data_IF_832147988872
#
_entry.id   IF_832147988872
#
_cell.length_a   1.000
_cell.length_b   1.000
_cell.length_c   1.000
_cell.angle_alpha   90.00
_cell.angle_beta   90.00
_cell.angle_gamma   90.00
#
_symmetry.space_group_name_H-M   'P 1'
#
loop_
_entity.id
_entity.type
_entity.pdbx_description
1 polymer ?
#
# COMPACT_ATOMS: atom_id res chain seq x y z
N UNK A 1 -0.46 10.32 21.28
CA UNK A 1 -2.09 10.33 21.53
C UNK A 1 -2.39 10.01 19.65
N UNK A 2 -3.06 9.11 19.60
CA UNK A 2 -3.02 8.60 18.04
C UNK A 2 -4.80 9.36 17.12
N UNK A 3 -5.55 9.98 18.32
CA UNK A 3 -6.72 10.41 18.01
C UNK A 3 -6.55 11.32 16.61
N UNK A 4 -6.11 12.19 16.82
CA UNK A 4 -5.61 13.85 16.50
C UNK A 4 -5.16 13.32 14.91
N UNK A 5 -4.03 12.68 14.78
CA UNK A 5 -3.39 11.88 13.81
C UNK A 5 -4.67 11.06 12.87
N UNK A 6 -5.27 10.42 13.50
CA UNK A 6 -6.60 9.23 12.76
C UNK A 6 -7.31 10.61 12.12
N UNK A 7 -7.96 11.42 13.11
CA UNK A 7 -8.93 12.00 12.18
C UNK A 7 -8.48 13.29 11.03
N UNK A 8 -6.88 13.45 11.18
CA UNK A 8 -6.47 13.76 10.25
C UNK A 8 -6.45 13.42 8.76
N UNK A 9 -6.40 12.03 8.99
CA UNK A 9 -5.98 10.98 7.68
C UNK A 9 -7.50 10.59 7.55
N UNK A 10 -8.38 10.80 8.55
CA UNK A 10 -9.88 10.03 7.67
C UNK A 10 -10.61 11.15 7.19
N UNK A 11 -10.14 12.53 7.68
CA UNK A 11 -10.99 13.71 6.49
C UNK A 11 -10.17 13.57 4.77
N UNK A 12 -8.77 13.21 4.93
CA UNK A 12 -7.89 13.20 4.09
C UNK A 12 -8.23 12.40 3.12
N UNK A 13 -9.07 11.39 3.59
CA UNK A 13 -9.60 9.44 2.74
C UNK A 13 -11.00 10.27 2.37
N UNK A 14 -11.65 11.04 3.39
CA UNK A 14 -12.79 11.26 2.51
C UNK A 14 -12.49 12.10 1.06
N UNK A 15 -12.09 13.51 1.81
CA UNK A 15 -11.44 14.58 0.79
C UNK A 15 -11.06 13.98 -0.78
N UNK A 16 -9.82 13.77 -0.61
CA UNK A 16 -9.28 12.64 -2.02
C UNK A 16 -10.51 11.47 -2.41
N UNK A 17 -10.55 10.98 -1.72
CA UNK A 17 -12.26 10.14 -1.95
C UNK A 17 -13.07 10.53 -3.07
N UNK A 18 -13.88 11.61 -2.56
CA UNK A 18 -14.28 12.03 -3.65
C UNK A 18 -13.61 13.21 -5.15
N UNK A 19 -12.86 13.03 -5.00
CA UNK A 19 -11.65 13.74 -5.81
C UNK A 19 -11.41 12.64 -6.84
N UNK A 20 -10.77 11.37 -6.45
CA UNK A 20 -11.09 10.41 -7.41
C UNK A 20 -12.32 9.75 -7.80
N UNK A 21 -13.24 9.47 -7.08
CA UNK A 21 -15.36 9.39 -7.59
C UNK A 21 -14.74 10.04 -8.79
N UNK A 22 -14.87 11.78 -8.50
CA UNK A 22 -15.17 12.53 -10.01
C UNK A 22 -14.08 12.32 -11.00
N UNK A 23 -12.54 11.97 -11.09
CA UNK A 23 -12.04 11.85 -11.67
C UNK A 23 -12.13 10.45 -12.55
N UNK A 24 -12.61 9.25 -11.87
CA UNK A 24 -12.97 7.96 -12.59
C UNK A 24 -14.28 8.71 -13.53
N UNK A 25 -15.63 9.66 -12.87
CA UNK A 25 -16.53 9.46 -13.86
C UNK A 25 -16.09 10.27 -14.91
N UNK A 26 -15.29 11.32 -15.23
CA UNK A 26 -14.68 11.86 -16.14
C UNK A 26 -13.31 11.16 -17.00
N UNK A 27 -12.73 10.29 -16.76
CA UNK A 27 -11.83 9.34 -17.35
C UNK A 27 -10.62 10.11 -17.09
N UNK A 28 -10.41 10.43 -15.69
CA UNK A 28 -8.81 11.56 -15.73
C UNK A 28 -7.76 10.36 -15.28
N UNK A 29 -6.97 10.31 -15.67
CA UNK A 29 -6.15 9.46 -15.15
C UNK A 29 -4.94 10.58 -14.69
N UNK A 30 -4.53 10.32 -13.56
CA UNK A 30 -3.36 11.49 -12.85
C UNK A 30 -2.09 11.67 -13.34
N UNK A 31 -0.93 12.03 -13.30
CA UNK A 31 0.20 11.92 -13.16
C UNK A 31 1.19 10.91 -12.47
N UNK A 32 2.36 10.32 -12.84
CA UNK A 32 2.78 9.64 -11.82
C UNK A 32 3.42 10.37 -10.94
N UNK A 33 3.59 11.90 -10.50
CA UNK A 33 4.09 12.68 -9.38
C UNK A 33 2.57 12.70 -8.82
N UNK A 34 1.86 12.72 -9.06
CA UNK A 34 0.54 13.03 -8.57
C UNK A 34 -0.04 11.48 -8.24
N UNK A 35 -0.11 10.57 -8.64
CA UNK A 35 -0.80 9.36 -8.90
C UNK A 35 -0.38 8.83 -7.07
N UNK A 36 0.89 8.70 -6.48
CA UNK A 36 1.22 8.49 -5.06
C UNK A 36 0.78 8.85 -3.94
N UNK A 37 0.74 10.64 -4.04
CA UNK A 37 0.24 10.82 -3.09
C UNK A 37 -1.16 11.62 -3.05
N UNK A 38 -2.14 11.24 -4.08
CA UNK A 38 -3.50 11.09 -4.04
C UNK A 38 -4.08 9.20 -3.85
N UNK A 39 -3.40 8.26 -4.00
CA UNK A 39 -3.10 6.56 -4.04
C UNK A 39 -2.96 6.61 -2.67
N UNK A 40 -2.05 7.12 -1.85
CA UNK A 40 -2.06 7.09 -0.59
C UNK A 40 -2.97 7.32 0.36
N UNK A 41 -3.76 8.27 0.04
CA UNK A 41 -4.58 9.45 0.96
C UNK A 41 -6.44 8.65 0.52
N UNK A 42 -6.30 8.29 -0.65
CA UNK A 42 -7.71 7.37 -0.84
C UNK A 42 -7.51 6.19 -0.57
N UNK A 43 -6.60 5.64 0.19
CA UNK A 43 -6.61 4.24 0.35
C UNK A 43 -6.87 4.79 2.14
N UNK A 44 -7.36 3.89 2.58
CA UNK A 44 -7.79 3.35 4.43
C UNK A 44 -6.37 3.53 4.99
N UNK A 45 -5.23 2.90 3.70
CA UNK A 45 -3.69 2.36 5.19
C UNK A 45 -3.37 3.19 5.56
N UNK A 46 -3.23 4.66 5.31
CA UNK A 46 -2.74 5.79 6.65
C UNK A 46 -3.81 5.50 7.93
N UNK A 47 -4.69 5.13 7.60
CA UNK A 47 -6.30 5.54 8.83
C UNK A 47 -5.87 3.95 9.81
N UNK A 48 -5.26 2.55 8.91
CA UNK A 48 -4.97 1.22 9.28
C UNK A 48 -4.11 1.34 10.22
N UNK A 49 -3.06 2.51 9.87
CA UNK A 49 -1.35 2.64 9.96
C UNK A 49 -1.63 2.77 11.78
N UNK A 50 -3.03 3.91 12.29
CA UNK A 50 -3.20 4.27 13.59
C UNK A 50 -4.22 3.10 14.19
N UNK A 51 -4.68 2.19 13.36
CA UNK A 51 -5.47 0.88 14.37
C UNK A 51 -4.73 -0.11 14.69
N UNK A 52 -3.48 -0.22 14.26
CA UNK A 52 -2.63 -1.40 14.96
C UNK A 52 -2.40 -0.45 16.02
N UNK A 53 -1.96 1.11 16.58
CA UNK A 53 -1.98 1.70 17.60
C UNK A 53 -3.06 1.33 18.90
N UNK A 54 -4.07 1.44 18.44
CA UNK A 54 -5.61 1.11 18.90
C UNK A 54 -5.56 -0.21 19.46
N UNK A 55 -5.63 -1.26 18.47
CA UNK A 55 -6.19 -2.81 18.58
C UNK A 55 -5.14 -3.12 19.79
N UNK A 56 -3.89 -2.82 19.93
CA UNK A 56 -2.81 -3.68 20.44
C UNK A 56 -2.59 -2.98 22.02
N UNK A 57 -3.24 -1.76 21.88
CA UNK A 57 -3.01 -0.77 23.00
C UNK A 57 -1.48 -0.09 23.27
N UNK A 58 -1.05 -0.08 21.64
CA UNK A 58 0.38 0.45 22.20
C UNK A 58 0.92 1.79 22.36
N UNK A 59 1.53 2.15 22.85
CA UNK A 59 2.63 3.76 23.16
C UNK A 59 3.20 4.19 22.36
N UNK A 60 3.42 4.67 21.10
CA UNK A 60 3.85 5.04 19.99
C UNK A 60 4.23 6.38 20.39
N UNK A 61 5.80 7.10 21.36
CA UNK A 61 6.08 8.10 22.05
C UNK A 61 6.56 9.09 20.66
N UNK A 62 6.42 10.30 20.86
CA UNK A 62 7.13 11.53 19.89
C UNK A 62 8.37 11.52 19.71
N UNK A 63 9.40 10.89 20.47
CA UNK A 63 10.50 10.02 19.55
C UNK A 63 10.47 9.18 18.80
N UNK A 64 9.67 8.32 19.17
CA UNK A 64 9.67 7.39 17.90
C UNK A 64 9.07 7.96 16.82
N UNK A 65 8.24 8.85 17.04
CA UNK A 65 7.90 9.35 15.39
C UNK A 65 8.36 10.21 14.69
N UNK A 66 9.72 10.94 15.82
CA UNK A 66 10.61 11.39 15.16
C UNK A 66 11.40 10.69 14.76
N UNK A 67 11.99 9.64 15.10
CA UNK A 67 13.36 8.34 14.85
C UNK A 67 12.86 9.09 13.20
N UNK A 68 14.45 9.12 12.40
CA UNK A 68 13.77 9.17 11.07
C UNK A 68 13.59 7.76 9.87
N UNK A 69 13.37 6.97 10.83
CA UNK A 69 13.05 5.85 9.74
C UNK A 69 11.67 5.52 10.06
N UNK A 70 10.99 5.54 11.49
CA UNK A 70 9.41 5.85 11.15
C UNK A 70 8.56 6.00 10.71
N UNK A 71 8.76 7.60 10.00
CA UNK A 71 7.73 7.84 8.98
C UNK A 71 7.96 7.11 7.55
N UNK A 72 9.10 6.61 7.20
CA UNK A 72 9.50 5.78 6.28
C UNK A 72 8.90 4.50 6.58
N UNK A 73 9.17 3.76 7.18
CA UNK A 73 8.11 2.44 7.18
C UNK A 73 6.79 2.24 7.34
N UNK A 74 6.17 3.51 7.58
CA UNK A 74 5.17 3.94 7.02
C UNK A 74 4.40 4.33 6.14
N UNK A 75 5.53 4.87 5.66
CA UNK A 75 5.44 5.05 4.11
C UNK A 75 5.57 4.34 3.05
N UNK A 76 6.38 3.25 3.37
CA UNK A 76 6.91 2.17 2.80
C UNK A 76 5.71 0.84 3.11
N UNK A 77 4.89 1.19 3.48
CA UNK A 77 3.69 0.19 3.82
C UNK A 77 2.17 0.70 3.25
N UNK A 78 2.07 1.81 2.90
CA UNK A 78 1.13 2.70 2.16
C UNK A 78 2.01 2.71 0.06
N UNK A 79 2.83 2.34 0.06
CA UNK A 79 3.42 2.39 -0.72
C UNK A 79 3.48 0.79 -1.20
N UNK A 80 2.65 -0.16 -0.41
CA UNK A 80 2.50 -1.81 -1.53
C UNK A 80 1.35 -1.15 -2.27
N UNK A 81 0.61 -0.49 -2.22
CA UNK A 81 -0.82 -0.23 -2.99
C UNK A 81 -1.25 -0.26 -4.46
N UNK A 82 0.05 -0.31 -5.03
CA UNK A 82 0.41 -0.95 -6.75
C UNK A 82 0.04 -2.29 -6.75
N UNK A 83 0.17 -2.84 -5.94
CA UNK A 83 0.09 -4.79 -6.05
C UNK A 83 -1.48 -4.89 -6.35
N UNK A 84 -2.11 -3.83 -5.67
CA UNK A 84 -3.59 -4.06 -5.99
C UNK A 84 -3.84 -3.56 -7.32
N UNK A 85 -3.17 -2.48 -7.98
CA UNK A 85 -3.85 -2.01 -8.90
C UNK A 85 -2.90 -3.21 -10.17
N UNK A 86 -1.68 -3.92 -10.02
CA UNK A 86 -1.90 -4.97 -11.15
C UNK A 86 -2.92 -5.96 -11.05
N UNK A 87 -3.39 -6.40 -9.56
CA UNK A 87 -4.49 -7.43 -9.64
C UNK A 87 -6.14 -6.88 -10.18
N UNK A 88 -5.84 -5.27 -9.97
CA UNK A 88 -7.40 -5.14 -10.70
C UNK A 88 -7.28 -5.00 -11.70
N UNK A 89 -6.12 -5.04 -12.86
CA UNK A 89 -6.17 -5.47 -14.09
C UNK A 89 -7.03 -6.63 -14.46
N UNK A 90 -6.35 -7.66 -13.87
CA UNK A 90 -6.75 -9.04 -14.21
C UNK A 90 -7.84 -9.26 -13.83
N UNK A 91 -8.68 -8.26 -12.87
CA UNK A 91 -10.10 -8.80 -12.43
C UNK A 91 -10.80 -7.73 -12.88
N UNK A 92 -10.47 -7.05 -14.54
CA UNK A 92 -11.29 -6.30 -15.04
C UNK A 92 -11.74 -5.03 -14.40
N UNK A 93 -10.87 -4.37 -13.70
CA UNK A 93 -11.56 -3.67 -12.77
C UNK A 93 -10.71 -2.07 -13.36
N UNK A 94 -10.95 -1.60 -14.78
CA UNK A 94 -10.84 -1.12 -15.39
C UNK A 94 -11.35 0.65 -14.95
N UNK A 95 -12.06 0.82 -14.09
CA UNK A 95 -13.36 1.78 -13.46
C UNK A 95 -12.14 2.33 -12.64
N UNK A 96 -11.42 1.81 -12.02
CA UNK A 96 -10.58 2.68 -11.27
C UNK A 96 -9.27 3.43 -12.14
N UNK A 97 -9.54 4.62 -12.36
CA UNK A 97 -8.35 5.63 -12.79
C UNK A 97 -7.02 5.99 -12.10
N UNK A 98 -6.86 6.42 -10.95
CA UNK A 98 -6.30 6.01 -9.96
C UNK A 98 -5.36 4.92 -9.98
N UNK A 99 -4.97 4.33 -10.79
CA UNK A 99 -4.50 3.44 -10.87
C UNK A 99 -2.68 3.43 -11.62
N UNK A 100 -1.50 2.61 -11.24
CA UNK A 100 -0.61 2.72 -11.48
C UNK A 100 -0.20 2.07 -12.81
N UNK A 101 -0.64 1.07 -13.42
CA UNK A 101 -1.04 0.36 -14.83
C UNK A 101 -1.23 1.43 -15.52
N UNK A 102 -2.47 2.32 -15.07
CA UNK A 102 -3.16 3.58 -16.25
C UNK A 102 -1.78 4.71 -16.58
N UNK A 103 -1.78 4.92 -15.62
CA UNK A 103 -0.48 6.05 -15.30
C UNK A 103 0.65 5.63 -16.20
N UNK A 104 1.57 4.67 -15.46
CA UNK A 104 2.28 3.85 -16.27
C UNK A 104 2.23 3.94 -17.95
N UNK A 105 1.24 3.62 -18.49
CA UNK A 105 0.65 3.41 -19.71
C UNK A 105 0.61 4.65 -20.49
N UNK A 106 -0.44 5.66 -19.99
CA UNK A 106 -0.16 6.83 -20.35
C UNK A 106 0.97 7.34 -20.57
N UNK A 107 1.65 7.49 -19.86
CA UNK A 107 2.66 8.20 -20.27
C UNK A 107 4.07 7.85 -20.76
N UNK A 108 3.84 6.69 -20.46
CA UNK A 108 5.38 6.00 -21.25
C UNK A 108 5.36 4.76 -22.75
N UNK A 109 4.02 4.84 -22.95
CA UNK A 109 3.16 4.47 -24.15
C UNK A 109 3.35 2.74 -24.17
N UNK A 110 3.66 1.91 -22.98
CA UNK A 110 4.52 1.16 -22.12
C UNK A 110 3.07 -0.03 -22.48
N UNK A 111 3.80 -1.21 -23.23
CA UNK A 111 2.77 -2.20 -23.13
C UNK A 111 2.19 -2.72 -21.93
N UNK A 112 1.38 -3.69 -21.87
CA UNK A 112 0.99 -4.26 -20.56
C UNK A 112 1.92 -5.03 -19.87
N UNK A 113 2.38 -5.82 -20.52
CA UNK A 113 3.87 -6.82 -19.85
C UNK A 113 4.67 -5.70 -19.07
N UNK A 114 5.49 -4.61 -19.58
CA UNK A 114 6.41 -3.77 -19.61
C UNK A 114 5.73 -2.85 -18.17
N UNK A 115 4.63 -2.67 -18.52
CA UNK A 115 3.89 -1.85 -17.28
C UNK A 115 3.80 -2.84 -15.93
N UNK A 116 3.46 -4.20 -15.81
CA UNK A 116 3.24 -4.86 -14.62
C UNK A 116 4.85 -5.41 -13.86
N UNK A 117 5.59 -5.81 -14.87
CA UNK A 117 7.23 -5.36 -14.52
C UNK A 117 7.63 -3.90 -14.15
N UNK A 118 7.48 -3.22 -14.76
CA UNK A 118 7.52 -1.94 -13.92
C UNK A 118 7.10 -1.74 -12.23
N UNK A 119 6.20 -2.11 -12.47
CA UNK A 119 4.94 -1.89 -10.83
C UNK A 119 5.65 -2.56 -10.13
N UNK A 120 5.60 -4.29 -10.52
CA UNK A 120 6.02 -5.44 -10.03
C UNK A 120 7.81 -5.02 -8.76
N UNK A 121 8.90 -4.19 -9.68
CA UNK A 121 9.79 -3.81 -9.65
C UNK A 121 9.48 -3.36 -8.64
N UNK A 122 8.79 -2.01 -8.14
CA UNK A 122 8.28 -1.09 -7.52
C UNK A 122 7.44 -1.44 -6.55
N UNK A 123 6.67 -2.38 -6.53
CA UNK A 123 6.48 -3.09 -5.16
C UNK A 123 8.07 -4.19 -4.73
N UNK A 124 8.19 -4.62 -5.29
CA UNK A 124 9.51 -5.18 -4.83
C UNK A 124 10.61 -4.65 -4.29
N UNK A 125 10.54 -3.45 -4.72
CA UNK A 125 12.09 -2.57 -4.00
C UNK A 125 11.21 -1.51 -2.98
N UNK A 126 9.85 -1.33 -2.52
CA UNK A 126 9.22 -0.98 -1.48
C UNK A 126 9.73 -2.15 -0.20
N UNK A 127 9.12 -3.09 -0.40
CA UNK A 127 9.20 -4.74 0.22
C UNK A 127 10.54 -4.26 0.68
N UNK A 128 11.83 -4.14 -0.28
CA UNK A 128 13.40 -4.22 0.47
C UNK A 128 13.80 -3.11 1.27
N UNK A 129 13.35 -2.02 0.78
CA UNK A 129 13.24 -0.99 1.60
C UNK A 129 12.83 -0.59 2.86
N UNK A 130 11.19 -1.57 3.28
CA UNK A 130 11.03 -1.67 4.10
C UNK A 130 11.22 -2.27 5.53
N UNK A 131 12.28 -3.60 4.79
CA UNK A 131 12.41 -4.59 5.44
C UNK A 131 14.31 -3.98 6.30
N UNK A 132 15.14 -3.40 5.74
CA UNK A 132 15.93 -2.84 5.77
C UNK A 132 15.73 -1.53 6.76
N UNK A 133 14.12 -1.06 7.11
CA UNK A 133 14.01 0.23 7.33
C UNK A 133 13.48 -0.85 8.84
N UNK A 134 12.79 -1.73 9.01
CA UNK A 134 12.25 -2.18 9.97
C UNK A 134 14.01 -2.82 10.73
N UNK A 135 14.57 -3.29 10.11
CA UNK A 135 15.81 -3.58 10.97
C UNK A 135 16.49 -2.85 11.70
N UNK A 136 16.76 -1.43 10.83
CA UNK A 136 17.19 -0.59 11.47
C UNK A 136 16.85 0.07 12.58
N UNK A 137 15.23 0.48 12.55
CA UNK A 137 14.34 0.70 13.94
C UNK A 137 14.99 -0.62 15.27
N UNK A 138 14.39 -2.24 14.67
CA UNK A 138 14.57 -3.19 15.65
C UNK A 138 16.20 -3.08 16.29
N UNK A 139 17.19 -2.30 15.95
CA UNK A 139 17.98 -2.31 16.50
C UNK A 139 18.21 -1.41 17.62
N UNK A 140 18.04 -0.24 16.58
CA UNK A 140 17.70 0.65 17.87
C UNK A 140 17.10 0.61 19.00
N UNK A 141 15.95 0.20 18.79
CA UNK A 141 14.52 -0.30 20.09
C UNK A 141 15.78 -1.46 21.03
N UNK A 142 16.59 -2.49 20.27
CA UNK A 142 17.19 -3.12 21.36
C UNK A 142 18.48 -2.44 21.95
N UNK A 143 18.79 -1.44 21.34
CA UNK A 143 19.95 -0.53 22.66
C UNK A 143 19.14 0.02 23.04
N UNK A 144 17.96 -0.16 23.67
CA UNK A 144 16.89 0.50 24.44
C UNK A 144 17.17 1.90 24.28
N UNK A 145 17.12 2.10 23.05
CA UNK A 145 16.58 4.00 22.79
C UNK A 145 15.67 4.69 23.22
N UNK A 146 14.62 3.94 23.01
CA UNK A 146 13.60 4.40 23.86
C UNK A 146 12.89 4.02 25.11
N UNK A 147 13.73 3.39 25.59
CA UNK A 147 12.86 2.38 27.22
C UNK A 147 12.62 1.47 26.45
N UNK A 148 13.09 0.19 27.63
CA UNK A 148 12.05 -1.18 27.68
C UNK A 148 10.91 -1.54 27.44
N UNK A 149 9.88 -0.99 28.21
CA UNK A 149 8.36 -0.58 27.44
C UNK A 149 7.88 -0.11 26.14
N UNK A 150 8.79 0.85 25.85
CA UNK A 150 8.52 1.39 24.41
C UNK A 150 9.27 0.62 23.31
N UNK A 151 10.29 0.30 23.85
CA UNK A 151 10.46 -0.80 22.51
C UNK A 151 10.05 -2.01 22.21
N UNK A 152 9.87 -2.37 23.55
CA UNK A 152 8.29 -3.49 23.32
C UNK A 152 7.13 -2.89 22.12
N UNK A 153 6.48 -1.86 22.45
CA UNK A 153 5.29 -1.23 21.82
C UNK A 153 6.12 -1.14 20.19
N UNK A 154 7.38 -0.52 20.11
CA UNK A 154 8.11 0.04 18.76
C UNK A 154 7.75 -1.45 18.07
N UNK A 155 8.68 -2.72 18.49
CA UNK A 155 8.78 -3.66 18.25
C UNK A 155 7.16 -4.61 17.76
N UNK A 156 6.29 -4.17 18.59
CA UNK A 156 4.76 -4.70 17.77
C UNK A 156 3.95 -4.05 17.04
N UNK A 157 4.17 -2.55 16.89
CA UNK A 157 4.00 -2.11 16.19
C UNK A 157 4.31 -2.09 14.45
N UNK A 158 6.13 -2.57 14.12
CA UNK A 158 6.32 -2.56 13.26
C UNK A 158 6.01 -4.14 12.67
N UNK A 159 5.78 -5.18 13.91
CA UNK A 159 5.09 -6.72 13.07
C UNK A 159 3.97 -5.77 12.78
N UNK A 160 2.71 -5.20 13.37
CA UNK A 160 1.52 -4.84 12.80
C UNK A 160 1.82 -4.51 11.17
N UNK A 161 2.76 -3.58 11.03
CA UNK A 161 2.83 -2.85 9.44
C UNK A 161 2.82 -4.55 8.70
N UNK A 162 4.01 -5.12 9.01
CA UNK A 162 4.45 -6.19 8.38
C UNK A 162 3.37 -7.05 7.81
N UNK A 163 2.56 -7.43 9.41
CA UNK A 163 1.64 -8.13 9.05
C UNK A 163 0.36 -7.20 8.25
N UNK A 164 0.00 -6.18 7.90
CA UNK A 164 -0.94 -5.45 7.01
C UNK A 164 -0.61 -5.51 5.79
N UNK A 165 1.18 -5.88 5.31
CA UNK A 165 1.64 -5.59 4.47
C UNK A 165 1.38 -7.54 3.18
N UNK A 166 1.53 -8.21 4.67
CA UNK A 166 1.70 -9.73 4.05
C UNK A 166 -0.04 -9.83 4.05
N UNK A 167 -1.27 -9.48 4.99
CA UNK A 167 -2.43 -9.48 4.74
C UNK A 167 -2.91 -8.87 3.52
N UNK A 168 -2.64 -8.01 3.31
CA UNK A 168 -2.84 -7.38 2.05
C UNK A 168 -2.72 -8.27 0.82
N UNK A 169 -1.65 -8.70 0.79
CA UNK A 169 -1.05 -10.06 -0.79
C UNK A 169 -1.19 -10.71 -0.10
N UNK A 170 -1.86 -11.79 0.72
CA UNK A 170 -2.60 -13.18 1.13
C UNK A 170 -4.27 -12.41 0.86
N UNK A 171 -5.18 -11.55 0.63
CA UNK A 171 -6.33 -10.82 0.74
C UNK A 171 -6.49 -11.07 -1.45
N UNK A 172 -5.30 -10.62 -1.52
CA UNK A 172 -5.14 -10.33 -3.15
C UNK A 172 -5.29 -11.46 -4.35
N UNK A 173 -5.00 -13.11 -3.24
CA UNK A 173 -5.38 -14.01 -3.82
C UNK A 173 -6.52 -15.14 -3.69
N UNK A 174 -6.86 -14.65 -2.11
CA UNK A 174 -7.87 -15.44 -1.41
C UNK A 174 -9.48 -14.93 -1.64
N UNK A 175 -9.67 -13.89 -2.85
CA UNK A 175 -11.15 -13.63 -2.74
C UNK A 175 -11.08 -13.61 -4.66
N UNK A 176 -12.25 -13.76 -4.77
CA UNK A 176 -12.56 -13.57 -6.08
C UNK A 176 -12.45 -12.34 -7.20
N UNK A 177 -12.37 -11.22 -5.99
CA UNK A 177 -12.69 -9.48 -6.49
C UNK A 177 -11.33 -9.29 -7.54
N UNK A 178 -10.28 -10.22 -7.14
CA UNK A 178 -8.69 -10.03 -8.25
C UNK A 178 -8.61 -11.40 -8.98
N UNK A 179 -8.64 -12.31 -9.04
CA UNK A 179 -8.44 -13.57 -9.79
C UNK A 179 -9.21 -14.75 -9.90
N UNK A 180 -10.89 -14.37 -9.39
CA UNK A 180 -11.95 -15.15 -9.26
C UNK A 180 -11.22 -16.72 -8.96
N UNK A 181 -11.82 -17.97 -9.10
CA UNK A 181 -11.42 -18.97 -8.88
C UNK A 181 -9.78 -19.47 -9.10
N UNK A 182 -9.19 -18.45 -10.01
CA UNK A 182 -7.60 -18.59 -10.45
C UNK A 182 -6.68 -18.35 -9.13
N UNK A 183 -7.07 -17.53 -8.15
CA UNK A 183 -6.01 -16.98 -7.21
C UNK A 183 -5.21 -17.92 -6.78
N UNK A 184 -5.67 -19.01 -6.57
CA UNK A 184 -4.08 -20.35 -5.77
C UNK A 184 -3.69 -20.38 -7.24
N UNK A 185 -4.16 -20.87 -8.80
CA UNK A 185 -2.91 -20.57 -9.62
C UNK A 185 -2.14 -19.84 -10.09
N UNK A 186 -2.59 -18.51 -10.15
CA UNK A 186 -2.01 -17.23 -10.37
C UNK A 186 -0.45 -17.58 -9.03
N UNK A 187 -0.98 -17.67 -7.95
CA UNK A 187 0.12 -17.62 -6.85
C UNK A 187 1.35 -18.43 -7.37
N UNK A 188 0.61 -19.78 -7.81
CA UNK A 188 1.61 -21.16 -7.77
C UNK A 188 2.36 -20.24 -9.14
N UNK A 189 2.00 -20.18 -10.58
CA UNK A 189 2.27 -20.32 -11.67
C UNK A 189 3.01 -18.61 -11.68
N UNK A 190 2.48 -17.80 -10.89
CA UNK A 190 3.37 -16.47 -11.71
C UNK A 190 2.32 -16.20 -12.78
N UNK A 191 1.50 -16.43 -12.94
CA UNK A 191 0.97 -15.80 -14.78
C UNK A 191 -0.59 -15.74 -14.55
N UNK A 192 -1.06 -14.77 -15.19
CA UNK A 192 -2.46 -14.25 -15.22
C UNK A 192 -2.39 -14.36 -16.83
N UNK A 193 -3.53 -15.85 -17.50
CA UNK A 193 -4.21 -15.26 -18.04
C UNK A 193 -5.47 -14.31 -18.37
N UNK A 194 -5.37 -13.17 -19.29
CA UNK A 194 -6.56 -12.67 -19.58
C UNK A 194 -6.93 -12.72 -20.70
N UNK A 195 -8.42 -12.73 -20.44
CA UNK A 195 -9.55 -13.42 -21.08
C UNK A 195 -9.19 -12.45 -22.57
N UNK A 196 -10.24 -12.70 -24.02
CA UNK A 196 -9.98 -12.01 -25.25
C UNK A 196 -10.75 -10.82 -24.78
N UNK A 197 -10.09 -9.92 -25.48
CA UNK A 197 -10.59 -8.42 -25.52
C UNK A 197 -11.72 -8.30 -26.06
N UNK A 198 -13.07 -8.17 -25.32
CA UNK A 198 -14.72 -7.53 -26.22
C UNK A 198 -14.05 -7.09 -27.25
N UNK A 199 -14.55 -7.08 -28.50
CA UNK A 199 -14.17 -6.74 -29.55
C UNK A 199 -12.83 -6.28 -30.47
N UNK A 200 -12.45 -6.99 -31.09
CA UNK A 200 -12.11 -5.92 -32.61
C UNK A 200 -12.72 -5.37 -33.58
#
# INVERSE_FOLDING_TARGET
>A
MWQPRFQHHLQAFQDVGALVMEDNERAVVPDLTSYNPLRQESSCEKISLYMIEYAVGLHITDDVCAHPVHPQLRKNTCDIMPALDIAGIAGQAMSNRHNLMLVIKAERRATLQSAIAAVGALVKKTVGVFLENKQLLSDSAKLHAFGLCVDADVWQYVRGMRDCIVGLIYWLYERDRSFSEAGDKVRDLGWVFLPPRSGA
#
